data_IF_340807254874
#
_entry.id   IF_340807254874
#
_cell.length_a   1.000
_cell.length_b   1.000
_cell.length_c   1.000
_cell.angle_alpha   90.00
_cell.angle_beta   90.00
_cell.angle_gamma   90.00
#
_symmetry.space_group_name_H-M   'P 1'
#
loop_
_entity.id
_entity.type
_entity.pdbx_description
1 polymer ?
#
# COMPACT_ATOMS: atom_id res chain seq x y z
N UNK A 1 18.41 16.37 -5.66
CA UNK A 1 18.26 15.09 -4.28
C UNK A 1 17.20 16.20 -3.04
N UNK A 2 16.13 16.15 -3.76
CA UNK A 2 15.05 16.71 -2.84
C UNK A 2 14.96 16.25 -1.53
N UNK A 3 14.93 17.11 -0.48
CA UNK A 3 14.57 16.45 0.94
C UNK A 3 13.94 15.18 1.18
N UNK A 4 13.93 14.16 1.99
CA UNK A 4 13.07 13.16 2.65
C UNK A 4 12.21 14.15 3.45
N UNK A 5 10.97 13.55 3.08
CA UNK A 5 9.14 13.54 3.69
C UNK A 5 9.87 13.41 5.08
N UNK A 6 9.40 14.17 6.42
CA UNK A 6 9.45 13.91 7.59
C UNK A 6 8.46 12.38 8.15
N UNK A 7 8.93 11.52 8.72
CA UNK A 7 8.40 10.23 9.08
C UNK A 7 6.96 10.94 9.79
N UNK A 8 7.26 12.28 10.66
CA UNK A 8 5.65 12.73 11.30
C UNK A 8 4.98 13.61 9.95
N UNK A 9 5.05 13.47 8.61
CA UNK A 9 4.52 13.83 8.03
C UNK A 9 2.78 13.70 7.80
N UNK A 10 2.09 14.43 8.01
CA UNK A 10 0.30 13.72 7.96
C UNK A 10 -0.27 13.88 6.45
N UNK A 11 -0.77 13.49 5.83
CA UNK A 11 -1.56 13.19 4.76
C UNK A 11 -1.35 11.78 3.88
N UNK A 12 -1.93 12.27 2.45
CA UNK A 12 -2.40 10.75 2.08
C UNK A 12 -0.64 10.76 1.06
N UNK A 13 0.40 9.96 1.81
CA UNK A 13 1.40 9.55 1.04
C UNK A 13 1.39 8.38 0.44
N UNK A 14 0.94 7.86 -0.07
CA UNK A 14 0.88 6.54 -0.61
C UNK A 14 0.96 6.41 -1.93
N UNK A 15 1.73 5.32 -2.65
CA UNK A 15 1.58 4.82 -4.38
C UNK A 15 1.63 3.93 -4.64
N UNK A 16 0.99 2.95 -5.66
CA UNK A 16 0.92 1.72 -5.66
C UNK A 16 2.05 1.04 -6.43
N UNK A 17 2.65 0.01 -6.10
CA UNK A 17 3.34 -0.84 -7.08
C UNK A 17 2.80 -2.02 -7.70
N UNK A 18 2.75 -1.70 -9.18
CA UNK A 18 1.69 -2.82 -9.94
C UNK A 18 2.86 -3.79 -10.70
N UNK A 19 2.16 -4.78 -10.67
CA UNK A 19 3.12 -5.79 -11.55
C UNK A 19 1.99 -6.46 -12.32
N UNK A 20 2.29 -7.66 -13.68
CA UNK A 20 1.20 -8.10 -14.13
C UNK A 20 1.86 -9.30 -14.59
N UNK A 21 1.31 -10.38 -13.92
CA UNK A 21 1.47 -11.56 -14.45
C UNK A 21 0.79 -12.16 -15.63
N UNK A 22 1.37 -12.38 -16.76
CA UNK A 22 -0.02 -13.40 -17.57
C UNK A 22 0.23 -14.83 -17.68
N UNK A 23 -1.07 -15.25 -17.35
CA UNK A 23 -0.91 -16.84 -17.48
C UNK A 23 -0.59 -17.46 -18.93
N UNK A 24 0.41 -18.19 -18.92
CA UNK A 24 1.17 -18.69 -19.99
C UNK A 24 0.82 -19.99 -19.73
N UNK A 25 -0.22 -20.83 -19.12
CA UNK A 25 -0.21 -22.14 -19.00
C UNK A 25 1.02 -22.81 -17.88
N UNK A 26 1.74 -22.46 -17.78
CA UNK A 26 2.91 -22.97 -16.72
C UNK A 26 2.81 -23.22 -15.90
N UNK A 27 2.91 -23.03 -14.55
CA UNK A 27 2.73 -22.50 -12.89
C UNK A 27 3.66 -22.05 -12.71
N UNK A 28 3.19 -20.59 -12.50
CA UNK A 28 4.42 -19.15 -12.02
C UNK A 28 4.53 -19.69 -10.38
N UNK A 29 5.84 -19.42 -10.51
CA UNK A 29 6.45 -19.81 -9.17
C UNK A 29 6.42 -18.69 -7.87
N UNK A 30 6.33 -18.85 -7.14
CA UNK A 30 6.25 -17.20 -5.60
C UNK A 30 7.50 -16.95 -5.61
N UNK A 31 8.67 -17.49 -6.60
CA UNK A 31 10.24 -16.66 -6.55
C UNK A 31 10.04 -15.89 -7.66
N UNK A 32 9.08 -15.98 -8.75
CA UNK A 32 9.03 -14.96 -10.02
C UNK A 32 7.99 -14.13 -9.54
N UNK A 33 6.64 -14.01 -9.14
CA UNK A 33 5.49 -13.19 -8.75
C UNK A 33 6.61 -11.90 -7.79
N UNK A 34 7.66 -12.37 -6.52
CA UNK A 34 8.23 -11.59 -5.81
C UNK A 34 9.31 -10.87 -6.94
N UNK A 35 9.58 -11.01 -7.76
CA UNK A 35 10.46 -11.07 -9.15
C UNK A 35 9.92 -9.52 -9.85
N UNK A 36 8.65 -10.12 -10.57
CA UNK A 36 7.71 -9.17 -10.77
C UNK A 36 7.27 -7.63 -9.89
N UNK A 37 7.30 -7.90 -8.17
CA UNK A 37 6.74 -7.49 -6.72
C UNK A 37 7.76 -6.19 -7.18
N UNK A 38 8.90 -6.66 -7.12
CA UNK A 38 10.16 -6.05 -7.05
C UNK A 38 10.30 -5.05 -8.16
N UNK A 39 10.36 -5.81 -9.29
CA UNK A 39 10.47 -4.63 -10.07
C UNK A 39 9.48 -3.52 -10.44
N UNK A 40 7.88 -4.00 -9.80
CA UNK A 40 7.26 -2.95 -9.75
C UNK A 40 7.22 -1.90 -8.61
N UNK A 41 7.85 -2.55 -7.20
CA UNK A 41 8.64 -1.33 -6.12
C UNK A 41 9.63 -0.23 -6.61
N UNK A 42 10.55 -1.12 -7.79
CA UNK A 42 11.64 -0.31 -7.80
C UNK A 42 11.40 0.75 -9.40
N UNK A 43 10.17 0.85 -9.46
CA UNK A 43 9.60 1.90 -10.52
C UNK A 43 8.80 2.99 -9.51
N UNK A 44 8.23 2.99 -8.14
CA UNK A 44 7.45 4.09 -7.71
C UNK A 44 8.51 4.29 -6.41
N UNK A 45 9.95 3.96 -6.29
CA UNK A 45 10.79 4.51 -5.53
C UNK A 45 11.65 5.29 -6.28
N UNK A 46 11.37 5.55 -7.92
CA UNK A 46 12.28 6.27 -8.77
C UNK A 46 12.51 7.54 -8.85
N UNK A 47 13.56 8.40 -8.87
CA UNK A 47 13.41 9.95 -8.52
C UNK A 47 12.45 10.44 -9.38
N UNK A 48 12.15 9.95 -10.86
CA UNK A 48 11.58 10.64 -11.89
C UNK A 48 9.94 10.41 -11.55
N UNK A 49 9.87 9.02 -10.92
CA UNK A 49 8.32 8.88 -10.78
C UNK A 49 8.15 9.84 -9.77
N UNK A 50 8.75 10.05 -8.72
CA UNK A 50 8.72 10.52 -7.14
C UNK A 50 8.16 11.99 -7.54
N UNK A 51 9.54 12.45 -8.48
CA UNK A 51 8.90 13.94 -8.91
C UNK A 51 7.65 14.21 -9.72
N UNK A 52 7.64 13.33 -10.80
CA UNK A 52 6.22 13.49 -11.48
C UNK A 52 5.37 13.49 -10.88
N UNK A 53 4.99 12.35 -10.19
CA UNK A 53 3.31 12.64 -9.07
C UNK A 53 3.55 13.61 -7.99
N UNK A 54 4.74 14.27 -7.75
CA UNK A 54 5.05 15.43 -7.14
C UNK A 54 4.68 16.95 -7.55
N UNK A 55 4.22 16.65 -8.88
CA UNK A 55 4.32 17.77 -9.53
C UNK A 55 2.51 18.57 -9.28
N UNK A 56 2.79 19.76 -8.99
CA UNK A 56 1.15 20.09 -8.53
C UNK A 56 0.75 20.69 -9.79
N UNK A 57 0.77 20.50 -10.72
CA UNK A 57 -0.40 21.12 -12.03
C UNK A 57 0.03 19.20 -12.92
N UNK A 58 0.26 18.64 -12.91
CA UNK A 58 0.53 17.35 -13.66
C UNK A 58 0.62 15.83 -12.89
N UNK A 59 0.51 15.85 -11.30
CA UNK A 59 1.30 15.09 -10.61
C UNK A 59 -0.16 14.02 -10.82
N UNK A 60 -1.40 14.50 -10.61
CA UNK A 60 -2.35 13.49 -10.79
C UNK A 60 -2.06 12.67 -12.70
N UNK A 61 -2.02 13.12 -13.41
CA UNK A 61 -2.05 12.85 -14.47
C UNK A 61 -0.58 11.64 -14.29
N UNK A 62 0.68 12.17 -14.41
CA UNK A 62 1.25 10.89 -13.61
C UNK A 62 0.97 9.79 -13.12
N UNK A 63 0.26 9.92 -12.06
CA UNK A 63 -0.37 8.88 -11.04
C UNK A 63 -1.32 7.96 -12.02
N UNK A 64 -1.83 8.66 -12.67
CA UNK A 64 -2.98 7.86 -13.72
C UNK A 64 -2.35 7.09 -14.60
N UNK A 65 -1.21 7.89 -14.93
CA UNK A 65 -0.40 7.25 -16.01
C UNK A 65 0.11 5.49 -15.86
N UNK A 66 0.68 5.77 -14.57
CA UNK A 66 1.03 4.69 -13.50
C UNK A 66 0.28 3.72 -13.13
N UNK A 67 -0.76 3.98 -13.29
CA UNK A 67 -2.02 2.86 -13.19
C UNK A 67 -2.58 2.51 -14.43
N UNK A 68 -2.08 2.94 -16.03
CA UNK A 68 -2.49 2.41 -16.76
C UNK A 68 -2.42 0.79 -16.58
N UNK A 69 -1.75 0.05 -16.28
CA UNK A 69 -1.30 -1.21 -16.09
C UNK A 69 -2.55 -1.92 -15.64
N UNK A 70 -3.64 -1.10 -14.67
CA UNK A 70 -4.42 -1.92 -14.03
C UNK A 70 -5.79 -1.64 -14.95
N UNK A 71 -5.51 -1.07 -16.23
CA UNK A 71 -6.79 -0.66 -17.10
C UNK A 71 -6.56 -1.87 -17.80
N UNK A 72 -4.98 -2.17 -18.60
CA UNK A 72 -4.71 -3.28 -19.28
C UNK A 72 -5.15 -5.01 -18.88
N UNK A 73 -4.98 -4.73 -17.54
CA UNK A 73 -5.27 -5.95 -17.06
C UNK A 73 -6.29 -6.58 -16.78
N UNK A 74 -7.14 -6.10 -17.30
CA UNK A 74 -8.84 -6.52 -17.88
C UNK A 74 -9.34 -6.93 -16.97
N UNK A 75 -10.30 -8.36 -17.35
CA UNK A 75 -10.99 -9.03 -16.27
C UNK A 75 -10.50 -10.29 -15.59
N UNK A 76 -9.07 -9.73 -15.46
CA UNK A 76 -7.83 -10.77 -15.05
C UNK A 76 -8.59 -10.55 -12.94
N UNK A 77 -8.04 -11.39 -12.46
CA UNK A 77 -7.72 -11.69 -10.91
C UNK A 77 -7.24 -10.05 -10.61
N UNK A 78 -7.44 -9.22 -9.95
CA UNK A 78 -6.84 -8.31 -9.15
C UNK A 78 -6.38 -8.77 -8.06
N UNK A 79 -5.10 -8.81 -7.25
CA UNK A 79 -4.58 -9.05 -6.15
C UNK A 79 -3.98 -7.82 -5.38
N UNK A 80 -4.66 -7.48 -4.55
CA UNK A 80 -4.14 -6.16 -3.81
C UNK A 80 -3.56 -6.53 -2.18
N UNK A 81 -2.30 -5.70 -1.88
CA UNK A 81 -2.15 -6.21 -0.61
C UNK A 81 -0.95 -4.63 0.25
N UNK A 82 -1.78 -4.57 1.37
CA UNK A 82 -1.10 -3.07 1.79
C UNK A 82 -0.30 -3.66 2.84
N UNK A 83 0.99 -3.08 2.99
CA UNK A 83 2.04 -3.42 4.35
C UNK A 83 1.25 -2.30 5.35
N UNK A 84 1.22 -3.00 6.62
CA UNK A 84 1.29 -1.80 7.94
C UNK A 84 1.99 -2.38 9.02
N UNK A 85 3.12 -3.50 8.26
CA UNK A 85 4.43 -3.53 9.44
C UNK A 85 5.61 -2.38 9.50
N UNK A 86 5.68 -1.87 10.44
CA UNK A 86 6.07 -0.80 10.94
C UNK A 86 5.68 0.44 11.38
N UNK A 87 4.44 0.72 11.22
CA UNK A 87 3.04 1.65 11.82
C UNK A 87 3.64 1.86 13.26
N UNK A 88 3.88 0.68 13.94
CA UNK A 88 4.21 0.85 15.40
C UNK A 88 2.79 0.66 16.31
N UNK A 89 1.45 0.56 15.68
CA UNK A 89 0.17 0.11 16.72
C UNK A 89 0.47 -0.07 17.93
N UNK A 90 1.35 -1.57 18.29
CA UNK A 90 1.25 -2.14 19.14
C UNK A 90 1.97 -1.61 20.41
N UNK A 91 3.12 0.07 19.71
CA UNK A 91 4.14 0.38 20.53
C UNK A 91 2.86 1.66 21.28
N UNK A 92 1.86 1.90 20.83
CA UNK A 92 1.07 2.81 21.52
C UNK A 92 0.75 2.69 22.95
N UNK A 93 0.91 4.15 24.13
CA UNK A 93 0.19 3.18 25.37
C UNK A 93 -0.44 4.69 25.63
N UNK A 94 -1.41 4.84 25.86
CA UNK A 94 -2.70 6.18 25.92
C UNK A 94 -2.76 6.43 27.63
N UNK A 95 -2.17 5.87 28.37
CA UNK A 95 -2.14 5.73 29.85
C UNK A 95 -2.64 4.24 30.53
N UNK A 96 -3.73 3.51 29.76
CA UNK A 96 -3.86 2.13 30.21
C UNK A 96 -2.99 0.73 29.49
N UNK A 97 -1.84 0.93 29.62
CA UNK A 97 -1.09 -0.28 28.67
C UNK A 97 -0.96 -0.21 27.24
N UNK A 98 -0.24 -1.02 27.09
CA UNK A 98 -0.13 -1.18 25.40
C UNK A 98 -0.86 -1.98 25.00
N UNK A 99 -1.29 -2.06 23.53
CA UNK A 99 -2.21 -3.01 22.93
C UNK A 99 -1.69 -4.68 23.21
N UNK A 100 -2.59 -5.09 23.45
CA UNK A 100 -2.07 -6.88 23.39
C UNK A 100 -2.00 -7.64 22.05
N UNK A 101 -3.14 -7.08 20.98
CA UNK A 101 -3.38 -7.16 20.10
C UNK A 101 -3.46 -5.77 18.69
N UNK A 102 -2.97 -5.96 17.79
CA UNK A 102 -3.86 -4.72 16.65
C UNK A 102 -4.15 -6.19 15.29
N UNK A 103 -5.25 -5.42 14.81
CA UNK A 103 -5.55 -6.10 13.70
C UNK A 103 -6.30 -4.91 13.24
N UNK A 104 -6.92 -5.43 11.80
CA UNK A 104 -7.24 -4.54 10.94
C UNK A 104 -8.66 -5.26 10.58
N UNK A 105 -9.72 -4.02 10.38
CA UNK A 105 -10.97 -4.64 10.08
C UNK A 105 -11.72 -4.19 9.42
N UNK A 106 -11.76 -4.84 8.26
CA UNK A 106 -12.28 -4.46 7.11
C UNK A 106 -13.87 -5.13 6.66
N UNK A 107 -14.69 -5.08 6.09
CA UNK A 107 -15.59 -6.05 5.49
C UNK A 107 -15.10 -7.06 4.62
N UNK A 108 -15.39 -7.93 4.49
CA UNK A 108 -14.74 -8.85 3.25
C UNK A 108 -15.87 -8.89 2.20
N UNK A 109 -17.00 -8.63 2.54
CA UNK A 109 -17.95 -8.06 1.65
C UNK A 109 -17.38 -7.11 0.21
N UNK A 110 -17.19 -7.13 -0.92
CA UNK A 110 -16.36 -6.55 -1.89
C UNK A 110 -17.22 -5.50 -2.29
N UNK A 111 -18.10 -4.68 -1.78
CA UNK A 111 -18.36 -3.38 -2.15
C UNK A 111 -17.58 -2.18 -1.94
N UNK A 112 -16.55 -2.07 -0.89
CA UNK A 112 -15.72 -1.31 -1.10
C UNK A 112 -14.26 -1.41 -0.49
N UNK A 113 -13.76 -1.05 -1.21
CA UNK A 113 -12.32 -1.50 -1.36
C UNK A 113 -11.51 -1.01 -0.31
N UNK A 114 -11.83 0.29 0.19
CA UNK A 114 -11.37 0.78 0.57
C UNK A 114 -10.82 0.64 2.22
N UNK A 115 -10.16 0.12 2.57
CA UNK A 115 -9.35 0.25 3.87
C UNK A 115 -10.69 1.45 5.07
N UNK A 116 -10.62 0.13 5.73
CA UNK A 116 -11.04 0.47 7.63
C UNK A 116 -10.72 0.00 8.31
N UNK A 117 -9.76 1.19 9.35
CA UNK A 117 -8.74 0.29 10.02
C UNK A 117 -9.52 1.09 11.56
N UNK A 118 -9.76 0.28 12.88
CA UNK A 118 -9.98 0.73 14.16
C UNK A 118 -8.96 -0.34 14.84
N UNK A 119 -8.51 0.39 16.11
CA UNK A 119 -7.12 -0.11 17.26
C UNK A 119 -8.88 -0.54 18.38
N UNK A 120 -8.39 -1.62 19.14
CA UNK A 120 -9.14 -1.88 20.35
C UNK A 120 -8.72 -1.67 21.35
N UNK A 121 -8.73 -1.07 22.39
CA UNK A 121 -8.45 -0.85 23.76
C UNK A 121 -8.82 -1.92 24.39
N UNK A 122 -8.31 -2.59 25.57
CA UNK A 122 -8.80 -3.51 26.42
C UNK A 122 -8.74 -2.48 27.89
N UNK A 123 -10.27 -2.05 28.33
CA UNK A 123 -10.31 -1.59 29.10
C UNK A 123 -9.92 -2.52 30.50
N UNK A 124 -8.71 -2.66 31.34
CA UNK A 124 -8.34 -3.15 32.87
C UNK A 124 -9.24 -2.73 33.58
N UNK A 125 -10.38 -3.15 34.24
CA UNK A 125 -11.09 -2.10 35.15
C UNK A 125 -10.67 -2.51 36.45
N UNK A 126 -10.82 -1.07 36.88
CA UNK A 126 -10.20 -0.83 38.62
C UNK A 126 -10.82 -1.81 39.61
#
# INVERSE_FOLDING_TARGET
>A
MSPRLSNNSVGNLVTTALASCKDTGNNVTMKELVGLLREGMARIVDEKYINAISDAEHGFEAMLESNKILGECGSGELMTCSSWIGFGTNRYDFGWGKPLWTGLYGDPSGDHPYANNFLVFKELGA
#
